data_IF_747799464548
#
_entry.id   IF_747799464548
#
_cell.length_a   1.000
_cell.length_b   1.000
_cell.length_c   1.000
_cell.angle_alpha   90.00
_cell.angle_beta   90.00
_cell.angle_gamma   90.00
#
_symmetry.space_group_name_H-M   'P 1'
#
loop_
_entity.id
_entity.type
_entity.pdbx_description
1 polymer ?
#
# COMPACT_ATOMS: atom_id res chain seq x y z
N UNK A 1 19.09 4.89 16.08
CA UNK A 1 20.43 4.84 15.21
C UNK A 1 20.95 5.99 14.65
N UNK A 2 22.16 5.68 14.02
CA UNK A 2 22.88 6.95 14.07
C UNK A 2 23.15 6.65 12.82
N UNK A 3 22.93 7.89 11.61
CA UNK A 3 22.84 7.89 10.28
C UNK A 3 24.34 8.83 9.79
N UNK A 4 24.52 9.09 8.72
CA UNK A 4 25.88 9.70 7.63
C UNK A 4 25.43 11.12 8.20
N UNK A 5 23.96 11.55 8.22
CA UNK A 5 23.55 12.81 8.29
C UNK A 5 22.86 13.36 9.85
N UNK A 6 23.31 12.56 11.18
CA UNK A 6 22.73 12.70 12.54
C UNK A 6 21.81 11.69 12.82
N UNK A 7 21.63 11.78 13.88
CA UNK A 7 20.81 10.97 14.55
C UNK A 7 19.07 10.74 14.03
N UNK A 8 18.52 9.17 13.86
CA UNK A 8 16.97 10.02 13.20
C UNK A 8 16.08 9.82 14.50
N UNK A 9 15.41 10.77 14.39
CA UNK A 9 14.52 10.97 15.02
C UNK A 9 13.09 10.36 14.58
N UNK A 10 11.78 10.79 15.42
CA UNK A 10 10.77 10.52 15.83
C UNK A 10 10.17 11.43 14.40
N UNK A 11 10.55 12.67 14.81
CA UNK A 11 9.82 13.66 13.58
C UNK A 11 10.52 13.27 12.33
N UNK A 12 11.76 12.65 12.49
CA UNK A 12 11.88 12.43 11.07
C UNK A 12 11.15 11.16 10.33
N UNK A 13 11.02 10.34 11.06
CA UNK A 13 9.76 9.26 10.76
C UNK A 13 7.96 9.81 10.84
N UNK A 14 7.92 11.11 10.93
CA UNK A 14 6.49 11.33 11.37
C UNK A 14 6.62 12.42 9.73
N UNK A 15 6.91 12.87 9.71
CA UNK A 15 7.22 13.81 8.35
C UNK A 15 7.67 12.75 7.35
N UNK A 16 8.50 11.76 6.94
CA UNK A 16 8.39 10.80 5.85
C UNK A 16 7.51 9.71 5.56
N UNK A 17 6.49 9.80 6.81
CA UNK A 17 5.31 9.09 6.48
C UNK A 17 3.92 9.62 5.78
N UNK A 18 4.04 11.00 5.85
CA UNK A 18 3.25 11.99 4.49
C UNK A 18 3.85 12.31 3.58
N UNK A 19 5.24 12.96 4.02
CA UNK A 19 5.68 13.38 3.10
C UNK A 19 6.74 12.26 1.92
N UNK A 20 7.12 11.44 2.46
CA UNK A 20 7.99 10.76 1.82
C UNK A 20 9.53 11.47 1.09
N UNK A 21 9.88 11.49 0.27
CA UNK A 21 10.73 12.11 -0.46
C UNK A 21 10.42 13.70 -0.69
N UNK A 22 9.24 13.85 -0.67
CA UNK A 22 8.33 15.52 -1.01
C UNK A 22 8.25 15.38 -2.37
N UNK A 23 8.42 14.59 -3.47
CA UNK A 23 8.22 14.13 -4.67
C UNK A 23 6.74 13.88 -5.24
N UNK A 24 5.90 13.53 -3.93
CA UNK A 24 4.90 13.41 -4.36
C UNK A 24 3.43 14.29 -4.03
N UNK A 25 2.23 13.97 -4.59
CA UNK A 25 1.39 14.79 -4.15
C UNK A 25 0.67 14.42 -2.72
N UNK A 26 0.51 15.71 -1.87
CA UNK A 26 -0.01 15.73 -0.58
C UNK A 26 -1.25 16.59 -0.80
N UNK A 27 -2.35 16.25 0.05
CA UNK A 27 -3.66 16.73 -0.12
C UNK A 27 -3.68 18.06 0.72
N UNK A 28 -4.04 19.30 0.47
CA UNK A 28 -4.09 20.63 0.86
C UNK A 28 -5.08 20.70 1.73
N UNK A 29 -5.33 19.43 2.75
CA UNK A 29 -7.02 19.34 3.33
C UNK A 29 -6.89 18.93 4.55
N UNK A 30 -7.71 19.31 6.00
CA UNK A 30 -7.85 18.26 7.04
C UNK A 30 -6.64 18.15 7.52
N UNK A 31 -6.29 16.77 8.32
CA UNK A 31 -4.84 16.33 8.69
C UNK A 31 -3.42 16.74 8.03
N UNK A 32 -3.67 16.33 6.70
CA UNK A 32 -2.22 16.48 5.71
C UNK A 32 -1.97 18.35 5.89
N UNK A 33 -2.96 19.22 5.76
CA UNK A 33 -2.30 20.07 5.73
C UNK A 33 -0.97 20.66 6.52
N UNK A 34 -0.63 20.34 7.86
CA UNK A 34 -0.07 20.67 8.59
C UNK A 34 1.64 20.41 7.96
N UNK A 35 1.79 18.81 6.91
CA UNK A 35 2.57 18.61 5.92
C UNK A 35 2.80 19.41 5.10
N UNK A 36 1.79 19.78 4.04
CA UNK A 36 1.61 20.60 2.80
C UNK A 36 2.71 22.11 3.70
N UNK A 37 2.48 22.67 4.34
CA UNK A 37 2.87 23.60 5.15
C UNK A 37 4.41 23.64 5.14
N UNK A 38 4.80 22.16 6.15
CA UNK A 38 6.44 21.96 6.19
C UNK A 38 7.25 21.52 4.80
N UNK A 39 6.10 20.74 3.76
CA UNK A 39 6.74 20.60 2.45
C UNK A 39 7.01 22.26 1.50
N UNK A 40 6.38 23.23 2.11
CA UNK A 40 6.61 24.59 1.23
C UNK A 40 7.71 25.08 1.92
N UNK A 41 7.69 25.62 3.39
CA UNK A 41 8.80 25.68 4.15
C UNK A 41 10.02 24.74 3.76
N UNK A 42 10.04 23.69 3.55
CA UNK A 42 11.42 22.47 2.76
C UNK A 42 12.03 23.50 2.10
N UNK A 43 10.80 24.22 0.91
CA UNK A 43 11.19 24.47 -0.31
C UNK A 43 11.83 26.17 0.02
N UNK A 44 11.70 26.62 0.83
CA UNK A 44 11.27 28.05 0.78
C UNK A 44 12.78 28.37 2.09
N UNK A 45 12.81 27.90 3.13
CA UNK A 45 13.55 28.03 4.36
C UNK A 45 12.86 28.85 5.25
N UNK A 46 11.94 29.94 5.09
CA UNK A 46 11.45 30.72 5.76
C UNK A 46 10.44 31.60 4.85
N UNK A 47 9.24 31.63 6.04
CA UNK A 47 7.94 32.74 4.95
C UNK A 47 7.29 32.74 6.13
N UNK A 48 6.18 34.39 5.97
CA UNK A 48 5.51 34.78 6.91
C UNK A 48 3.97 33.90 6.71
N UNK A 49 3.24 34.13 7.77
CA UNK A 49 2.06 33.53 7.91
C UNK A 49 1.18 33.59 6.76
N UNK A 50 1.12 34.70 5.93
CA UNK A 50 0.20 35.45 5.17
C UNK A 50 0.53 34.83 3.72
N UNK A 51 1.92 35.00 3.34
CA UNK A 51 2.16 34.29 2.05
C UNK A 51 2.06 33.12 2.50
N UNK A 52 2.24 32.10 3.82
CA UNK A 52 2.09 31.03 3.24
C UNK A 52 0.55 30.28 3.05
N UNK A 53 -0.50 31.32 3.67
CA UNK A 53 -1.69 30.88 3.63
C UNK A 53 -2.28 30.80 2.03
N UNK A 54 -2.10 32.16 1.52
CA UNK A 54 -1.66 32.44 0.10
C UNK A 54 -0.68 31.63 -0.59
N UNK A 55 0.07 30.67 -0.38
CA UNK A 55 0.59 30.02 -1.76
C UNK A 55 -0.38 28.54 -1.64
N UNK A 56 -0.56 28.24 -0.16
CA UNK A 56 -1.52 27.29 -0.02
C UNK A 56 -3.15 26.98 -0.57
N UNK A 57 -3.45 28.43 -0.91
CA UNK A 57 -4.72 28.77 -1.52
C UNK A 57 -6.01 28.54 -0.23
N UNK A 58 -5.22 29.08 1.01
CA UNK A 58 -6.63 28.36 2.16
C UNK A 58 -7.07 29.79 2.71
N UNK A 59 -8.05 29.45 3.73
CA UNK A 59 -8.45 30.53 4.53
C UNK A 59 -7.84 30.47 5.68
N UNK A 60 -8.27 31.57 6.38
CA UNK A 60 -7.36 32.02 7.22
C UNK A 60 -7.50 31.49 8.46
N UNK A 61 -8.53 30.90 8.57
CA UNK A 61 -9.02 30.16 9.69
C UNK A 61 -8.78 28.86 9.90
N UNK A 62 -8.39 28.51 8.66
CA UNK A 62 -8.08 27.00 8.14
C UNK A 62 -6.52 26.90 8.61
N UNK A 63 -5.55 28.71 8.14
CA UNK A 63 -4.37 29.05 8.34
C UNK A 63 -4.10 28.43 10.31
N UNK A 64 -5.26 29.52 10.87
CA UNK A 64 -5.00 29.64 12.37
C UNK A 64 -5.02 27.71 12.47
N UNK A 65 -5.89 27.07 12.64
CA UNK A 65 -6.01 25.81 12.96
C UNK A 65 -4.43 25.13 12.34
N UNK A 66 -3.86 25.86 11.48
CA UNK A 66 -2.62 24.75 11.04
C UNK A 66 -1.70 25.12 11.56
N UNK A 67 -1.61 26.18 11.91
CA UNK A 67 -0.41 26.92 12.89
C UNK A 67 -0.08 26.56 14.39
N UNK A 68 -1.71 26.28 15.21
CA UNK A 68 -1.62 25.28 15.95
C UNK A 68 -1.21 24.18 16.00
N UNK A 69 -1.65 23.02 14.81
CA UNK A 69 -1.22 21.93 14.64
C UNK A 69 0.53 22.10 14.41
N UNK A 70 0.92 23.26 13.71
CA UNK A 70 2.52 23.34 13.72
C UNK A 70 3.60 23.20 15.32
N UNK A 71 3.27 23.98 15.90
CA UNK A 71 3.42 24.26 17.10
C UNK A 71 2.84 23.61 18.28
N UNK A 72 2.18 22.64 18.11
CA UNK A 72 2.09 21.23 18.95
C UNK A 72 3.20 20.00 18.16
N UNK A 73 3.39 19.86 16.84
CA UNK A 73 4.24 19.57 15.77
C UNK A 73 5.76 19.75 16.45
N UNK A 74 5.83 20.65 16.86
CA UNK A 74 7.46 21.45 17.15
C UNK A 74 7.09 20.70 19.46
N UNK A 75 6.67 21.33 19.73
CA UNK A 75 6.59 20.45 21.20
C UNK A 75 6.64 19.39 21.23
N UNK A 76 5.87 18.26 20.50
CA UNK A 76 6.08 17.17 20.42
C UNK A 76 6.96 16.41 20.23
N UNK A 77 8.24 17.36 19.26
CA UNK A 77 9.57 17.01 18.76
C UNK A 77 10.83 17.47 19.60
N UNK A 78 10.21 17.99 20.77
CA UNK A 78 11.40 18.60 21.49
C UNK A 78 12.15 20.28 21.08
N UNK A 79 10.68 20.46 20.25
CA UNK A 79 11.69 22.01 20.00
C UNK A 79 12.66 21.67 18.25
N UNK A 80 12.23 20.96 17.60
CA UNK A 80 13.64 20.01 16.57
C UNK A 80 12.81 20.82 15.31
N UNK A 81 11.32 20.91 15.09
CA UNK A 81 10.70 21.32 13.67
C UNK A 81 11.04 22.89 13.38
N UNK A 82 11.05 24.10 14.23
CA UNK A 82 11.23 25.36 13.81
C UNK A 82 12.57 26.03 14.07
N UNK A 83 13.21 26.78 13.92
CA UNK A 83 14.32 27.60 14.20
C UNK A 83 14.29 28.57 15.47
N UNK A 84 12.95 29.17 15.47
CA UNK A 84 12.80 30.06 16.37
C UNK A 84 11.27 29.80 16.80
N UNK A 85 11.02 29.85 17.96
CA UNK A 85 9.79 29.81 18.75
C UNK A 85 8.58 30.79 17.71
N UNK A 86 7.03 30.94 17.76
CA UNK A 86 6.55 31.78 17.15
C UNK A 86 4.92 31.48 17.96
N UNK A 87 4.59 32.85 18.16
CA UNK A 87 3.05 33.18 18.79
C UNK A 87 2.19 32.62 18.00
N UNK A 88 1.42 31.43 17.79
CA UNK A 88 0.20 31.19 16.71
C UNK A 88 -0.92 32.21 16.74
N UNK A 89 -0.85 33.39 18.09
CA UNK A 89 -1.81 34.36 17.93
C UNK A 89 -1.46 35.72 17.39
N UNK A 90 -0.19 35.61 16.50
CA UNK A 90 0.62 37.08 16.06
C UNK A 90 -0.08 37.10 14.63
N UNK A 91 -0.77 38.15 14.36
CA UNK A 91 -1.21 38.54 13.31
C UNK A 91 -0.83 38.21 11.79
N UNK A 92 0.77 37.90 11.99
CA UNK A 92 1.66 37.57 10.60
C UNK A 92 2.92 36.98 11.20
N UNK A 93 3.04 35.79 12.47
CA UNK A 93 4.04 35.27 12.44
C UNK A 93 4.99 34.63 11.61
N UNK A 94 6.49 34.64 11.21
CA UNK A 94 7.43 34.04 10.95
C UNK A 94 7.57 33.22 11.01
N UNK A 95 7.42 32.25 9.65
CA UNK A 95 8.37 29.97 10.43
C UNK A 95 8.70 29.84 9.72
N UNK A 96 10.07 29.80 10.61
CA UNK A 96 11.63 29.60 9.96
C UNK A 96 12.00 28.04 10.27
N UNK A 97 11.99 26.88 9.35
CA UNK A 97 12.83 25.33 9.47
C UNK A 97 13.77 25.36 10.07
N UNK A 98 14.09 24.58 10.96
CA UNK A 98 15.76 23.86 11.31
C UNK A 98 16.32 23.53 10.07
N UNK A 99 17.39 24.18 10.12
CA UNK A 99 18.20 23.26 8.47
C UNK A 99 18.34 21.98 8.62
N UNK A 100 18.40 20.93 9.87
CA UNK A 100 18.30 20.14 10.02
C UNK A 100 17.54 19.05 9.54
N UNK A 101 15.98 19.62 9.29
CA UNK A 101 14.91 18.87 9.31
C UNK A 101 15.21 18.76 7.53
N UNK A 102 15.55 19.41 7.02
CA UNK A 102 15.93 19.23 5.46
C UNK A 102 16.25 17.76 5.36
N UNK A 103 17.01 16.93 6.21
CA UNK A 103 17.63 15.98 5.93
C UNK A 103 16.87 14.74 6.34
N UNK A 104 15.59 14.82 6.78
CA UNK A 104 15.01 13.77 7.32
C UNK A 104 14.70 12.59 6.71
N UNK A 105 14.13 12.90 5.37
CA UNK A 105 14.24 11.84 4.41
C UNK A 105 15.35 10.79 4.13
N UNK A 106 16.93 11.48 4.19
CA UNK A 106 17.98 11.05 3.63
C UNK A 106 18.10 10.49 4.95
N UNK A 107 18.20 10.50 6.57
CA UNK A 107 18.06 9.81 7.52
C UNK A 107 17.36 8.28 7.41
N UNK A 108 16.16 8.76 7.45
CA UNK A 108 14.75 7.60 7.47
C UNK A 108 14.81 6.62 6.22
N UNK A 109 15.71 7.24 4.73
CA UNK A 109 16.11 6.08 4.00
C UNK A 109 17.20 5.18 4.45
N UNK A 110 18.16 5.74 5.20
CA UNK A 110 19.68 4.59 5.90
C UNK A 110 18.80 4.28 6.72
N UNK A 111 18.53 4.63 8.08
CA UNK A 111 17.95 3.76 8.84
C UNK A 111 16.82 2.70 8.21
N UNK A 112 16.12 2.81 7.34
CA UNK A 112 15.25 1.69 7.24
C UNK A 112 16.21 0.63 6.16
N UNK A 113 17.10 1.20 5.20
CA UNK A 113 18.17 0.36 4.81
C UNK A 113 18.99 -0.07 5.50
N UNK A 114 19.64 0.26 6.59
CA UNK A 114 19.93 -0.74 7.39
C UNK A 114 19.28 -1.85 8.25
N UNK A 115 18.20 -1.46 8.46
CA UNK A 115 17.04 -2.37 8.97
C UNK A 115 16.63 -4.16 7.70
N UNK A 116 16.62 -2.99 6.60
CA UNK A 116 16.81 -4.45 5.62
C UNK A 116 18.20 -5.19 5.77
N UNK A 117 19.09 -4.13 5.60
CA UNK A 117 20.54 -4.88 5.51
C UNK A 117 20.64 -6.38 6.61
N UNK A 118 20.12 -5.99 7.73
CA UNK A 118 20.13 -6.97 8.86
C UNK A 118 19.57 -7.87 8.83
N UNK A 119 17.98 -7.39 8.57
CA UNK A 119 17.32 -8.50 8.58
C UNK A 119 17.56 -10.04 7.52
N UNK A 120 18.06 -9.64 6.48
CA UNK A 120 18.27 -10.10 4.61
C UNK A 120 19.82 -10.87 4.78
N UNK A 121 20.88 -9.48 5.13
CA UNK A 121 22.20 -9.44 4.74
C UNK A 121 23.14 -10.17 6.16
N UNK A 122 22.74 -10.43 7.95
CA UNK A 122 23.30 -10.47 8.55
C UNK A 122 23.78 -11.74 9.32
N UNK A 123 24.60 -12.27 9.57
CA UNK A 123 24.06 -13.81 10.17
C UNK A 123 23.57 -13.42 11.55
N UNK A 124 23.74 -12.52 12.43
CA UNK A 124 23.18 -11.80 13.75
C UNK A 124 21.74 -12.33 13.80
N UNK A 125 21.30 -12.14 14.81
CA UNK A 125 19.60 -12.33 14.64
C UNK A 125 18.88 -11.26 14.16
N UNK A 126 17.84 -11.24 13.00
CA UNK A 126 17.35 -10.25 12.08
C UNK A 126 16.37 -9.48 12.78
N UNK A 127 16.24 -9.54 13.70
CA UNK A 127 15.12 -9.35 14.60
C UNK A 127 15.42 -8.16 16.06
N UNK A 128 16.71 -8.60 16.51
CA UNK A 128 17.22 -7.91 17.76
C UNK A 128 18.35 -6.90 17.47
N UNK A 129 17.79 -5.76 18.12
CA UNK A 129 18.22 -4.61 17.73
C UNK A 129 19.82 -4.21 19.33
N UNK A 130 20.61 -4.84 18.89
CA UNK A 130 21.19 -5.24 20.22
C UNK A 130 21.17 -5.87 21.35
N UNK A 131 21.44 -5.76 22.55
CA UNK A 131 21.37 -7.09 23.59
C UNK A 131 19.33 -7.39 23.99
N UNK A 132 18.90 -6.00 24.02
CA UNK A 132 17.52 -6.26 24.84
C UNK A 132 16.80 -5.05 23.87
N UNK A 133 16.83 -5.22 22.48
CA UNK A 133 15.96 -4.22 22.02
C UNK A 133 15.26 -5.50 20.93
N UNK A 134 14.11 -5.53 20.84
CA UNK A 134 13.63 -5.73 19.39
C UNK A 134 12.84 -5.41 18.39
N UNK A 135 12.42 -5.40 17.07
CA UNK A 135 11.85 -4.98 16.23
C UNK A 135 10.54 -5.94 16.36
N UNK A 136 9.67 -5.21 16.58
CA UNK A 136 8.05 -4.97 16.80
C UNK A 136 7.74 -5.51 14.90
N UNK A 137 6.55 -5.71 14.70
CA UNK A 137 5.20 -5.58 13.60
C UNK A 137 5.38 -4.34 12.89
N UNK A 138 4.96 -3.42 14.24
CA UNK A 138 5.12 -2.01 13.78
C UNK A 138 6.04 -1.33 13.43
N UNK A 139 7.52 -2.14 13.94
CA UNK A 139 8.73 -1.32 13.27
C UNK A 139 8.71 -1.45 12.09
N UNK A 140 8.44 -3.09 11.87
CA UNK A 140 8.75 -4.12 10.32
C UNK A 140 7.88 -2.81 9.53
N UNK A 141 6.30 -2.85 9.63
CA UNK A 141 5.36 -1.83 8.83
C UNK A 141 5.74 -0.55 8.35
N UNK A 142 6.42 0.31 9.55
CA UNK A 142 6.95 1.61 9.37
C UNK A 142 7.85 1.26 8.38
N UNK A 143 8.75 0.53 8.66
CA UNK A 143 10.25 0.31 7.33
C UNK A 143 9.73 0.30 6.07
N UNK A 144 9.08 -0.96 6.01
CA UNK A 144 7.88 -1.29 4.48
C UNK A 144 7.48 0.12 3.86
N UNK A 145 6.43 0.74 4.79
CA UNK A 145 5.79 2.07 4.25
C UNK A 145 7.19 2.90 3.86
N UNK A 146 8.27 3.07 4.52
CA UNK A 146 9.29 3.81 3.89
C UNK A 146 10.01 3.19 3.02
N UNK A 147 9.95 1.91 2.30
CA UNK A 147 10.66 1.36 1.57
C UNK A 147 9.71 1.07 0.23
N UNK A 148 7.79 1.37 0.08
CA UNK A 148 7.15 2.35 -0.57
C UNK A 148 7.48 3.37 -0.98
N UNK A 149 7.79 4.54 0.22
CA UNK A 149 7.84 5.81 -0.82
C UNK A 149 9.69 5.55 -1.58
N UNK A 150 10.00 5.34 -0.81
CA UNK A 150 11.68 4.74 -1.72
C UNK A 150 11.14 4.67 -3.30
N UNK A 151 10.19 3.15 -3.46
CA UNK A 151 9.98 2.73 -4.74
C UNK A 151 8.97 3.85 -5.52
N UNK A 152 8.39 4.60 -4.88
CA UNK A 152 7.59 5.14 -5.56
C UNK A 152 8.45 6.88 -6.17
N UNK A 153 9.82 7.16 -5.31
CA UNK A 153 10.76 8.29 -5.59
C UNK A 153 11.23 7.84 -6.87
N UNK A 154 11.59 6.42 -7.29
CA UNK A 154 12.57 5.79 -8.12
C UNK A 154 11.67 6.19 -9.31
N UNK A 155 10.26 6.00 -9.07
CA UNK A 155 9.08 5.76 -10.35
C UNK A 155 8.76 7.24 -10.78
N UNK A 156 8.49 8.30 -9.56
CA UNK A 156 8.45 9.81 -10.39
C UNK A 156 9.84 10.50 -11.01
N UNK A 157 10.98 9.64 -10.70
CA UNK A 157 12.41 9.92 -11.70
C UNK A 157 12.47 9.60 -12.62
N UNK A 158 11.54 8.76 -12.82
CA UNK A 158 11.14 8.33 -14.71
C UNK A 158 11.74 7.59 -14.93
N UNK A 159 12.71 6.51 -13.92
CA UNK A 159 13.43 5.49 -14.36
C UNK A 159 12.68 3.38 -14.18
N UNK A 160 11.91 3.71 -13.57
CA UNK A 160 11.08 2.19 -13.39
C UNK A 160 9.43 2.46 -13.33
N UNK A 161 8.66 1.52 -14.31
CA UNK A 161 7.38 1.51 -13.76
C UNK A 161 6.88 -0.23 -12.92
N UNK A 162 6.18 0.19 -12.24
CA UNK A 162 6.21 -0.94 -11.23
C UNK A 162 4.63 -1.06 -10.98
N UNK A 163 4.46 -2.33 -11.06
CA UNK A 163 3.11 -2.56 -11.85
C UNK A 163 3.02 -3.82 -10.10
N UNK A 164 1.95 -3.62 -9.19
CA UNK A 164 1.70 -4.69 -8.15
C UNK A 164 0.40 -5.16 -8.81
N UNK A 165 -0.03 -6.54 -8.57
CA UNK A 165 -0.81 -7.45 -8.60
C UNK A 165 -1.29 -8.40 -7.59
N UNK A 166 -2.22 -8.09 -7.88
CA UNK A 166 -3.48 -8.65 -6.49
C UNK A 166 -4.65 -9.88 -7.21
N UNK A 167 -3.79 -11.30 -6.53
CA UNK A 167 -5.00 -12.72 -7.03
C UNK A 167 -5.58 -12.84 -6.23
N UNK A 168 -5.63 -12.90 -4.66
CA UNK A 168 -6.62 -13.14 -3.90
C UNK A 168 -7.17 -11.47 -3.10
N UNK A 169 -8.21 -10.81 -4.16
CA UNK A 169 -8.55 -9.57 -3.07
C UNK A 169 -9.66 -9.40 -2.41
N UNK A 170 -10.33 -9.76 -1.10
CA UNK A 170 -11.38 -9.02 -0.59
C UNK A 170 -12.32 -7.67 -0.70
N UNK A 171 -11.36 -6.83 -1.68
CA UNK A 171 -11.57 -5.78 -2.03
C UNK A 171 -13.05 -5.75 -2.31
N UNK A 172 -14.34 -3.81 -2.28
CA UNK A 172 -15.16 -3.93 -2.35
C UNK A 172 -15.17 -2.55 -2.65
N UNK A 173 -14.01 -2.18 -2.92
CA UNK A 173 -14.14 -0.87 -3.81
C UNK A 173 -14.54 -0.33 -4.88
N UNK A 174 -14.63 -1.08 -6.21
CA UNK A 174 -14.91 -0.66 -7.08
C UNK A 174 -16.36 -1.31 -6.72
N UNK A 175 -17.43 -1.81 -6.41
CA UNK A 175 -18.91 -1.94 -6.06
C UNK A 175 -19.38 -1.08 -5.22
N UNK A 176 -18.56 -0.79 -4.11
CA UNK A 176 -19.30 0.28 -2.84
C UNK A 176 -18.66 1.99 -2.74
N UNK A 177 -17.95 2.20 -3.79
CA UNK A 177 -16.86 3.79 -4.30
C UNK A 177 -16.97 4.04 -5.89
N UNK A 178 -16.45 2.92 -6.79
CA UNK A 178 -16.60 3.46 -8.28
C UNK A 178 -17.39 3.12 -8.60
N UNK A 179 -18.25 1.88 -8.43
CA UNK A 179 -19.84 2.21 -9.05
C UNK A 179 -20.78 3.41 -8.86
N UNK A 180 -21.16 3.71 -8.01
CA UNK A 180 -22.01 4.38 -7.43
C UNK A 180 -21.08 6.04 -8.14
N UNK A 181 -19.79 6.10 -7.91
CA UNK A 181 -19.42 7.11 -8.54
C UNK A 181 -19.65 7.79 -9.89
N UNK A 182 -19.37 6.04 -10.89
CA UNK A 182 -19.49 6.53 -12.27
C UNK A 182 -20.76 6.31 -12.53
N UNK A 183 -21.89 6.10 -11.81
CA UNK A 183 -23.48 6.75 -11.94
C UNK A 183 -23.77 7.95 -11.95
N UNK A 184 -23.08 8.96 -10.80
CA UNK A 184 -23.04 9.92 -10.57
C UNK A 184 -22.20 10.24 -11.91
N UNK A 185 -21.48 10.59 -12.28
CA UNK A 185 -20.76 11.05 -13.44
C UNK A 185 -21.70 10.26 -14.92
N UNK A 186 -22.37 9.91 -14.58
CA UNK A 186 -23.80 9.12 -15.99
C UNK A 186 -22.82 8.36 -16.58
N UNK A 187 -21.80 7.32 -16.50
CA UNK A 187 -20.86 6.39 -17.43
C UNK A 187 -21.80 5.35 -17.35
N UNK A 188 -22.52 4.90 -16.32
CA UNK A 188 -23.27 3.88 -15.97
C UNK A 188 -25.04 4.20 -15.54
N UNK A 189 -25.65 3.92 -16.23
CA UNK A 189 -27.43 4.35 -16.20
C UNK A 189 -27.79 3.91 -14.88
N UNK A 190 -28.64 4.73 -14.08
CA UNK A 190 -28.78 4.92 -12.26
C UNK A 190 -29.75 3.83 -12.23
N UNK A 191 -30.44 3.20 -13.23
CA UNK A 191 -31.67 2.54 -12.64
C UNK A 191 -31.08 0.49 -13.00
N UNK A 192 -29.80 0.70 -13.18
CA UNK A 192 -28.94 -0.44 -13.14
C UNK A 192 -28.93 -0.73 -11.32
N UNK A 193 -28.59 -1.84 -10.86
CA UNK A 193 -28.38 -2.41 -9.58
C UNK A 193 -27.71 -3.27 -9.65
N UNK A 194 -26.15 -2.95 -9.32
CA UNK A 194 -25.19 -4.31 -9.51
C UNK A 194 -25.58 -5.74 -8.13
N UNK A 195 -25.98 -6.50 -8.65
CA UNK A 195 -26.41 -8.02 -7.73
C UNK A 195 -25.48 -7.95 -6.71
N UNK A 196 -25.90 -8.06 -5.42
CA UNK A 196 -25.64 -7.94 -4.25
C UNK A 196 -24.27 -9.21 -4.03
N UNK A 197 -22.95 -8.53 -4.52
CA UNK A 197 -21.89 -9.58 -4.44
C UNK A 197 -21.11 -8.78 -3.62
N UNK A 198 -20.03 -9.37 -2.31
CA UNK A 198 -19.67 -8.84 -1.35
C UNK A 198 -18.10 -8.00 -1.84
N UNK A 199 -17.83 -8.80 -2.99
CA UNK A 199 -16.16 -8.98 -3.29
C UNK A 199 -16.20 -8.15 -4.89
N UNK A 200 -15.31 -7.43 -5.57
CA UNK A 200 -14.91 -7.07 -6.73
C UNK A 200 -14.14 -8.17 -7.83
N UNK A 201 -13.35 -8.84 -7.01
CA UNK A 201 -12.76 -9.94 -8.17
C UNK A 201 -14.34 -10.77 -8.33
N UNK A 202 -14.79 -11.37 -7.65
CA UNK A 202 -16.15 -12.29 -7.68
C UNK A 202 -17.04 -11.44 -8.78
N UNK A 203 -17.48 -9.93 -8.66
CA UNK A 203 -18.50 -9.65 -9.33
C UNK A 203 -18.06 -9.12 -10.76
N UNK A 204 -16.79 -8.81 -11.11
CA UNK A 204 -16.48 -8.91 -12.29
C UNK A 204 -16.22 -9.73 -12.73
N UNK A 205 -15.74 -10.95 -12.53
CA UNK A 205 -15.35 -12.53 -13.24
C UNK A 205 -16.83 -12.98 -13.33
N UNK A 206 -17.66 -13.00 -12.75
CA UNK A 206 -19.46 -13.13 -12.56
C UNK A 206 -19.77 -12.47 -14.05
N UNK A 207 -19.81 -11.18 -13.81
CA UNK A 207 -20.22 -10.05 -15.36
C UNK A 207 -19.60 -10.64 -15.93
N UNK A 208 -18.08 -10.76 -16.46
CA UNK A 208 -17.75 -10.94 -17.78
C UNK A 208 -18.08 -12.66 -18.38
N UNK A 209 -18.21 -13.30 -17.36
CA UNK A 209 -18.61 -14.46 -17.81
C UNK A 209 -19.98 -14.93 -18.08
N UNK A 210 -20.91 -14.46 -17.72
CA UNK A 210 -22.72 -14.36 -17.92
C UNK A 210 -22.69 -14.02 -19.32
N UNK A 211 -22.01 -12.73 -19.63
CA UNK A 211 -21.76 -11.39 -20.50
C UNK A 211 -20.97 -11.97 -21.78
N UNK A 212 -20.71 -13.14 -21.56
CA UNK A 212 -19.19 -13.67 -22.69
C UNK A 212 -19.55 -12.77 -23.93
N UNK A 213 -20.62 -12.97 -24.49
CA UNK A 213 -20.66 -12.03 -25.87
C UNK A 213 -20.31 -10.68 -25.75
N UNK A 214 -20.76 -9.74 -24.18
CA UNK A 214 -20.27 -8.31 -25.15
C UNK A 214 -18.75 -8.03 -24.36
N UNK A 215 -18.37 -8.73 -23.41
CA UNK A 215 -16.60 -8.53 -23.18
C UNK A 215 -15.72 -9.72 -23.64
N UNK A 216 -14.87 -9.72 -24.56
CA UNK A 216 -13.54 -10.09 -25.14
C UNK A 216 -12.35 -10.18 -24.38
N UNK A 217 -11.80 -11.26 -23.57
CA UNK A 217 -10.38 -11.00 -22.98
C UNK A 217 -9.51 -10.86 -24.24
N UNK A 218 -8.56 -9.80 -24.15
CA UNK A 218 -8.25 -9.35 -22.70
C UNK A 218 -8.82 -7.90 -22.80
N UNK A 219 -9.27 -7.64 -21.60
CA UNK A 219 -9.96 -6.57 -20.33
C UNK A 219 -9.26 -5.68 -19.72
N UNK A 220 -9.82 -4.26 -19.02
CA UNK A 220 -9.46 -4.26 -18.13
C UNK A 220 -10.88 -3.19 -17.77
N UNK A 221 -11.10 -2.81 -16.44
CA UNK A 221 -11.77 -1.68 -16.18
C UNK A 221 -11.53 -0.17 -16.55
N UNK A 222 -12.22 0.46 -15.60
CA UNK A 222 -11.53 2.05 -15.70
C UNK A 222 -10.72 1.98 -14.60
N UNK A 223 -9.96 2.90 -14.52
CA UNK A 223 -8.69 2.89 -13.66
C UNK A 223 -9.12 3.92 -12.80
N UNK A 224 -8.72 4.05 -11.49
CA UNK A 224 -9.34 4.59 -10.39
C UNK A 224 -8.14 4.62 -9.17
N UNK A 225 -8.05 6.08 -8.45
CA UNK A 225 -7.28 6.19 -7.39
C UNK A 225 -7.57 5.04 -6.07
N UNK A 226 -6.04 4.78 -5.34
CA UNK A 226 -6.73 3.80 -4.25
C UNK A 226 -7.46 4.88 -3.54
N UNK A 227 -7.43 6.19 -3.36
CA UNK A 227 -8.09 6.65 -2.00
C UNK A 227 -9.26 6.33 -1.99
N UNK A 228 -10.14 5.60 -2.99
CA UNK A 228 -11.86 5.13 -3.12
C UNK A 228 -11.58 4.02 -2.32
N UNK A 229 -10.43 3.70 -1.75
CA UNK A 229 -10.71 2.34 -0.92
C UNK A 229 -10.93 2.49 0.70
N UNK A 230 -11.15 4.06 0.73
CA UNK A 230 -11.52 4.31 2.02
C UNK A 230 -12.40 5.25 1.84
N UNK A 231 -13.64 4.94 0.49
CA UNK A 231 -14.88 5.85 0.15
C UNK A 231 -15.94 4.58 0.29
N UNK A 232 -17.25 5.12 0.27
CA UNK A 232 -18.51 4.20 -0.34
C UNK A 232 -19.25 5.70 -0.62
N UNK A 233 -21.03 5.14 -1.39
CA UNK A 233 -21.55 5.67 -2.41
C UNK A 233 -22.16 6.76 -0.71
N UNK A 234 -22.25 8.11 -1.30
CA UNK A 234 -22.67 9.38 -0.28
C UNK A 234 -24.31 9.97 -0.85
N UNK A 235 -24.27 11.44 -0.74
CA UNK A 235 -25.49 11.60 -1.28
C UNK A 235 -26.03 12.36 -2.81
N UNK A 236 -26.80 13.16 -3.24
CA UNK A 236 -26.87 13.86 -4.23
C UNK A 236 -25.83 14.69 -4.14
N UNK A 237 -25.77 15.32 -3.12
CA UNK A 237 -24.75 16.72 -2.94
C UNK A 237 -23.33 16.34 -2.63
N UNK A 238 -22.60 15.35 -2.67
CA UNK A 238 -21.54 14.93 -2.54
C UNK A 238 -21.12 13.22 -2.51
N UNK A 239 -20.98 12.78 -3.88
CA UNK A 239 -21.79 11.27 -4.12
C UNK A 239 -20.63 10.40 -3.54
N UNK A 240 -19.57 10.42 -2.52
CA UNK A 240 -18.95 10.13 -1.98
C UNK A 240 -18.86 10.39 -0.73
N UNK A 241 -18.61 9.35 0.36
CA UNK A 241 -18.26 9.65 1.60
C UNK A 241 -17.00 8.13 2.44
N UNK A 242 -16.68 8.79 3.13
CA UNK A 242 -15.78 8.27 4.21
C UNK A 242 -16.68 7.04 4.73
N UNK A 243 -15.94 5.85 4.49
CA UNK A 243 -16.47 4.41 5.04
C UNK A 243 -16.04 4.38 6.65
N UNK A 244 -14.63 5.26 6.59
CA UNK A 244 -14.56 5.13 8.42
C UNK A 244 -14.12 6.89 8.54
N UNK A 245 -14.71 7.35 8.28
CA UNK A 245 -14.46 9.12 8.53
C UNK A 245 -13.75 9.28 7.94
N UNK A 246 -12.33 9.13 7.79
CA UNK A 246 -11.39 9.40 7.09
C UNK A 246 -11.34 9.04 5.50
N UNK A 247 -11.10 9.86 4.74
CA UNK A 247 -10.15 9.59 3.66
C UNK A 247 -9.32 9.50 3.03
N UNK A 248 -8.77 8.49 2.70
CA UNK A 248 -7.19 8.44 2.61
C UNK A 248 -6.29 9.30 1.81
N UNK A 249 -4.90 9.67 1.45
CA UNK A 249 -4.35 10.26 0.40
C UNK A 249 -4.94 10.09 -0.75
N UNK A 250 -5.16 11.00 -1.43
CA UNK A 250 -5.02 10.79 -3.30
C UNK A 250 -3.62 10.87 -3.64
N UNK A 251 -3.98 10.52 -4.92
CA UNK A 251 -2.63 10.40 -5.90
C UNK A 251 -1.25 9.92 -5.59
N UNK A 252 -1.68 8.98 -4.76
CA UNK A 252 -0.39 7.99 -4.41
C UNK A 252 -0.45 6.78 -5.21
N UNK A 253 -1.58 5.83 -5.63
CA UNK A 253 -1.91 4.87 -6.70
C UNK A 253 -3.05 4.80 -7.33
N UNK A 254 -2.43 4.23 -8.30
CA UNK A 254 -3.60 3.89 -9.55
C UNK A 254 -3.93 2.51 -9.39
N UNK A 255 -5.39 2.00 -9.60
CA UNK A 255 -5.94 0.84 -9.19
C UNK A 255 -6.74 0.39 -10.61
N UNK A 256 -6.70 -0.84 -11.09
CA UNK A 256 -7.53 -1.61 -11.80
C UNK A 256 -7.96 -2.64 -11.79
N UNK A 257 -8.68 -3.42 -12.39
CA UNK A 257 -8.85 -4.68 -12.46
C UNK A 257 -9.24 -4.93 -13.97
N UNK A 258 -8.53 -6.46 -14.29
CA UNK A 258 -8.34 -7.34 -15.37
C UNK A 258 -8.49 -8.77 -15.64
N UNK A 259 -8.42 -8.94 -16.49
CA UNK A 259 -8.67 -10.06 -16.97
C UNK A 259 -8.33 -10.76 -18.53
N UNK A 260 -7.35 -11.51 -18.64
CA UNK A 260 -6.72 -11.68 -19.79
C UNK A 260 -6.80 -13.19 -20.62
N UNK A 261 -7.88 -14.00 -20.12
CA UNK A 261 -7.94 -15.27 -20.75
C UNK A 261 -9.56 -15.59 -20.35
N UNK A 262 -9.89 -16.02 -21.81
CA UNK A 262 -10.85 -17.01 -22.29
C UNK A 262 -10.97 -17.95 -22.97
N UNK A 263 -11.81 -19.43 -22.76
CA UNK A 263 -11.32 -20.62 -23.60
C UNK A 263 -12.51 -20.55 -25.28
N UNK A 264 -11.72 -20.74 -25.77
CA UNK A 264 -11.89 -20.49 -27.19
C UNK A 264 -13.24 -21.52 -27.41
N UNK A 265 -13.68 -22.73 -26.78
CA UNK A 265 -14.26 -23.44 -26.96
C UNK A 265 -15.69 -23.42 -26.28
N UNK A 266 -15.62 -22.30 -25.51
CA UNK A 266 -16.26 -21.87 -24.27
C UNK A 266 -15.88 -20.73 -23.59
N UNK A 267 -17.01 -19.66 -24.25
CA UNK A 267 -16.12 -18.28 -23.94
C UNK A 267 -16.77 -17.95 -22.66
N UNK A 268 -17.79 -18.71 -21.79
CA UNK A 268 -18.05 -18.28 -20.10
C UNK A 268 -16.76 -18.83 -19.40
N UNK A 269 -16.28 -19.67 -19.79
CA UNK A 269 -15.36 -20.16 -19.18
C UNK A 269 -14.02 -19.33 -19.19
N UNK A 270 -13.37 -18.07 -18.79
CA UNK A 270 -12.43 -17.43 -17.79
C UNK A 270 -11.55 -17.52 -17.06
N UNK A 271 -10.38 -17.01 -17.11
CA UNK A 271 -9.77 -16.85 -16.11
C UNK A 271 -10.28 -15.97 -15.00
N UNK A 272 -9.72 -15.80 -13.87
CA UNK A 272 -10.55 -14.77 -12.81
C UNK A 272 -10.01 -13.47 -13.32
N UNK A 273 -10.67 -13.03 -12.62
CA UNK A 273 -10.45 -11.05 -12.34
C UNK A 273 -9.40 -10.73 -11.81
N UNK A 274 -8.16 -10.36 -11.89
CA UNK A 274 -7.21 -9.64 -10.77
C UNK A 274 -7.30 -8.36 -10.93
N UNK A 275 -6.44 -7.76 -9.77
CA UNK A 275 -6.35 -6.20 -9.51
C UNK A 275 -4.82 -6.16 -9.79
N UNK A 276 -4.33 -4.93 -10.72
CA UNK A 276 -3.18 -3.82 -10.44
C UNK A 276 -3.22 -2.91 -9.76
N UNK A 277 -2.30 -2.71 -9.62
CA UNK A 277 -1.92 -1.43 -8.64
C UNK A 277 -0.98 -0.20 -9.67
N UNK A 278 -0.53 0.70 -10.07
CA UNK A 278 0.93 1.28 -10.09
C UNK A 278 0.87 2.25 -9.24
N UNK A 279 1.95 3.29 -9.18
CA UNK A 279 2.19 4.32 -8.39
C UNK A 279 1.73 5.64 -9.10
N UNK A 280 1.17 6.82 -9.18
CA UNK A 280 0.61 7.64 -9.61
C UNK A 280 1.90 8.24 -10.16
N UNK A 281 1.71 8.55 -11.31
CA UNK A 281 2.95 9.52 -12.40
C UNK A 281 2.36 10.56 -12.88
N UNK A 282 2.74 11.49 -12.43
CA UNK A 282 2.08 13.31 -12.69
C UNK A 282 2.55 13.57 -14.11
N UNK A 283 3.48 13.16 -14.78
CA UNK A 283 3.95 13.36 -16.26
C UNK A 283 2.85 12.72 -17.20
N UNK A 284 1.78 11.77 -16.97
CA UNK A 284 0.86 11.14 -17.46
C UNK A 284 -0.30 10.91 -16.88
N UNK A 285 -0.64 10.92 -15.37
CA UNK A 285 -1.67 11.14 -14.81
C UNK A 285 -2.12 12.25 -14.51
N UNK A 286 -1.47 13.15 -14.36
CA UNK A 286 -2.15 14.82 -13.95
C UNK A 286 -3.05 15.76 -15.12
N UNK A 287 -3.86 14.41 -16.18
CA UNK A 287 -4.49 14.72 -17.32
C UNK A 287 -5.73 13.84 -16.28
N UNK A 288 -5.82 13.34 -15.66
CA UNK A 288 -6.89 12.31 -15.29
C UNK A 288 -7.25 12.78 -13.83
N UNK A 289 -7.34 13.76 -13.66
CA UNK A 289 -7.73 14.01 -12.00
C UNK A 289 -9.45 14.63 -11.98
N UNK A 290 -10.35 14.24 -11.16
CA UNK A 290 -11.17 14.49 -10.89
C UNK A 290 -12.02 15.60 -9.84
N UNK A 291 -12.17 16.94 -9.65
CA UNK A 291 -12.89 17.59 -8.56
C UNK A 291 -14.01 16.88 -7.92
N UNK A 292 -13.77 15.95 -6.82
CA UNK A 292 -14.89 15.52 -6.66
C UNK A 292 -15.32 16.13 -4.82
N UNK A 293 -16.41 16.38 -4.73
CA UNK A 293 -17.40 16.86 -3.73
C UNK A 293 -17.43 15.38 -2.30
N UNK A 294 -17.29 15.17 -1.24
CA UNK A 294 -17.00 14.04 -0.69
C UNK A 294 -17.21 14.33 0.64
N UNK A 295 -18.02 13.78 1.75
CA UNK A 295 -18.37 13.57 3.00
C UNK A 295 -16.70 12.80 3.99
N UNK A 296 -16.16 13.81 4.29
CA UNK A 296 -15.31 13.07 5.29
C UNK A 296 -15.84 13.71 7.10
N UNK A 297 -15.87 12.59 7.77
CA UNK A 297 -16.41 12.66 9.09
C UNK A 297 -18.00 13.36 8.87
N UNK A 298 -18.47 14.29 9.80
CA UNK A 298 -19.28 15.90 9.06
C UNK A 298 -19.30 16.46 8.33
N UNK A 299 -18.17 16.46 7.91
CA UNK A 299 -17.92 18.03 6.92
C UNK A 299 -17.75 17.28 5.47
N UNK A 300 -18.27 18.16 5.02
CA UNK A 300 -18.04 18.14 2.57
C UNK A 300 -16.13 18.53 2.63
N UNK A 301 -15.96 17.78 2.16
CA UNK A 301 -14.24 18.26 1.71
C UNK A 301 -14.72 18.17 -0.05
N UNK A 302 -13.15 18.91 -0.55
CA UNK A 302 -12.90 18.09 -1.69
C UNK A 302 -12.02 17.95 -1.85
N UNK A 303 -11.74 17.08 -2.57
CA UNK A 303 -10.74 15.62 -2.89
C UNK A 303 -10.15 16.08 -4.53
N UNK A 304 -9.39 15.62 -5.28
CA UNK A 304 -9.09 15.58 -6.15
C UNK A 304 -7.90 14.15 -6.90
N UNK A 305 -8.98 13.04 -6.61
CA UNK A 305 -8.16 11.89 -7.24
C UNK A 305 -7.84 11.93 -8.69
N UNK A 306 -7.01 11.01 -8.58
CA UNK A 306 -6.81 10.42 -9.90
C UNK A 306 -8.44 9.34 -10.38
N UNK A 307 -9.21 9.37 -11.66
CA UNK A 307 -10.05 9.26 -12.35
C UNK A 307 -10.26 9.19 -13.75
N UNK A 308 -9.75 8.10 -14.31
CA UNK A 308 -10.28 7.93 -15.62
C UNK A 308 -10.98 8.44 -16.47
N UNK A 309 -12.39 8.08 -15.49
CA UNK A 309 -13.71 8.65 -16.23
C UNK A 309 -13.48 7.50 -18.16
N UNK A 310 -14.32 8.55 -18.87
CA UNK A 310 -14.44 8.22 -20.37
C UNK A 310 -13.04 8.08 -21.06
N UNK A 311 -12.38 8.96 -20.49
CA UNK A 311 -10.65 8.83 -21.05
C UNK A 311 -9.79 7.19 -21.18
N UNK A 312 -9.27 7.48 -21.96
CA UNK A 312 -8.26 5.92 -21.99
C UNK A 312 -6.67 6.34 -21.27
N UNK A 313 -6.20 5.62 -20.21
CA UNK A 313 -5.53 6.22 -19.85
C UNK A 313 -4.17 5.30 -20.92
N UNK A 314 -3.09 6.12 -21.70
CA UNK A 314 -1.89 4.61 -22.50
C UNK A 314 -1.17 4.18 -21.91
N UNK A 315 -0.46 4.38 -20.63
CA UNK A 315 -0.14 3.90 -19.26
C UNK A 315 -1.10 2.63 -19.04
N UNK A 316 -2.28 2.38 -18.82
CA UNK A 316 -2.90 1.62 -18.36
C UNK A 316 -3.07 0.72 -19.09
N UNK A 317 -3.33 0.91 -20.56
CA UNK A 317 -3.48 0.37 -21.29
C UNK A 317 -1.89 -0.38 -21.82
N UNK A 318 -1.40 -0.05 -21.98
CA UNK A 318 0.15 -0.50 -22.12
C UNK A 318 0.23 -1.90 -21.50
N UNK A 319 -0.49 -1.10 -19.61
CA UNK A 319 -0.07 -2.33 -18.61
C UNK A 319 -0.61 -3.58 -19.01
N UNK A 320 -1.97 -3.60 -19.45
CA UNK A 320 -2.80 -4.90 -19.98
C UNK A 320 -2.06 -5.01 -20.60
N UNK A 321 -1.79 -4.44 -21.98
CA UNK A 321 -0.54 -5.14 -23.11
C UNK A 321 0.92 -6.00 -22.40
N UNK A 322 1.61 -5.33 -21.69
CA UNK A 322 2.69 -5.85 -21.18
C UNK A 322 2.51 -6.97 -20.33
N UNK A 323 0.89 -7.39 -19.69
CA UNK A 323 0.57 -8.34 -18.53
C UNK A 323 0.27 -9.32 -20.05
N UNK A 324 -0.44 -8.91 -20.23
CA UNK A 324 -0.54 -10.29 -21.60
C UNK A 324 0.59 -10.60 -22.16
N UNK A 325 1.45 -9.88 -22.51
CA UNK A 325 2.72 -10.33 -22.84
C UNK A 325 3.56 -11.53 -22.40
N UNK A 326 3.10 -11.02 -21.08
CA UNK A 326 4.22 -12.12 -19.49
C UNK A 326 3.30 -13.15 -19.72
N UNK A 327 2.22 -13.81 -20.24
CA UNK A 327 1.18 -14.47 -19.95
C UNK A 327 1.76 -15.37 -20.59
N UNK A 328 1.56 -17.02 -20.07
CA UNK A 328 1.72 -18.29 -21.25
C UNK A 328 0.10 -19.43 -21.07
N UNK A 329 -0.59 -18.97 -22.27
CA UNK A 329 -1.39 -20.11 -22.16
C UNK A 329 -1.41 -21.57 -21.96
N UNK A 330 -0.46 -22.02 -22.11
CA UNK A 330 -0.15 -23.42 -22.28
C UNK A 330 -0.14 -23.99 -20.97
N UNK A 331 0.25 -23.20 -20.24
CA UNK A 331 0.14 -23.69 -18.78
C UNK A 331 -1.07 -23.17 -17.93
N UNK A 332 -1.89 -24.50 -17.83
CA UNK A 332 -3.52 -24.67 -17.34
C UNK A 332 -3.23 -23.88 -16.20
N UNK A 333 -2.30 -24.50 -15.04
CA UNK A 333 -2.48 -24.17 -13.77
C UNK A 333 -1.97 -22.16 -13.43
N UNK A 334 -1.35 -21.86 -14.77
CA UNK A 334 -1.40 -20.38 -14.54
C UNK A 334 -2.74 -19.42 -15.32
N UNK A 335 -3.74 -20.67 -15.64
CA UNK A 335 -5.41 -19.98 -15.82
C UNK A 335 -6.19 -19.21 -14.49
N UNK A 336 -5.32 -19.67 -13.28
CA UNK A 336 -6.04 -18.59 -12.32
C UNK A 336 -4.78 -17.95 -11.89
N UNK A 337 -3.80 -17.49 -12.68
CA UNK A 337 -2.90 -16.21 -12.25
C UNK A 337 -2.63 -15.22 -13.37
N UNK A 338 -1.41 -14.61 -13.32
CA UNK A 338 -0.53 -14.05 -14.47
C UNK A 338 0.62 -15.13 -14.46
N UNK A 339 1.29 -15.26 -15.68
CA UNK A 339 2.33 -16.61 -15.42
C UNK A 339 3.70 -15.92 -14.54
N UNK A 340 3.98 -14.53 -14.22
CA UNK A 340 4.99 -13.96 -13.61
C UNK A 340 4.61 -14.37 -11.79
N UNK A 341 3.12 -13.79 -11.73
CA UNK A 341 2.80 -14.00 -10.38
C UNK A 341 2.50 -15.95 -10.01
N UNK A 342 2.76 -16.89 -10.78
CA UNK A 342 2.55 -17.97 -11.02
C UNK A 342 3.30 -18.74 -10.61
N UNK A 343 5.03 -17.96 -10.80
CA UNK A 343 6.51 -18.65 -10.45
C UNK A 343 6.58 -18.00 -9.10
N UNK A 344 6.62 -16.41 -8.89
CA UNK A 344 6.70 -15.74 -7.88
C UNK A 344 5.95 -17.07 -6.39
N UNK A 345 4.52 -17.16 -6.78
CA UNK A 345 4.11 -17.74 -5.65
C UNK A 345 4.45 -19.11 -5.62
N UNK A 346 4.80 -19.90 -6.49
CA UNK A 346 5.82 -21.37 -6.45
C UNK A 346 6.80 -20.95 -5.76
N UNK A 347 7.60 -20.18 -6.01
CA UNK A 347 9.04 -19.72 -5.22
C UNK A 347 9.02 -19.62 -3.74
N UNK A 348 8.03 -18.59 -3.69
CA UNK A 348 7.57 -18.73 -2.42
C UNK A 348 7.18 -19.46 -1.58
N UNK A 349 6.37 -20.66 -1.97
CA UNK A 349 5.55 -21.77 -1.25
C UNK A 349 6.90 -22.91 -1.05
N UNK A 350 7.85 -23.05 -2.23
CA UNK A 350 9.00 -23.67 -1.74
C UNK A 350 10.02 -23.20 -0.45
N UNK A 351 10.35 -21.66 -0.60
CA UNK A 351 10.90 -21.01 0.48
C UNK A 351 9.77 -21.39 1.55
N UNK A 352 8.74 -21.31 1.73
CA UNK A 352 8.30 -21.80 3.25
C UNK A 352 8.11 -23.16 3.83
N UNK A 353 8.44 -23.88 2.13
CA UNK A 353 8.43 -25.02 2.76
C UNK A 353 9.59 -25.70 2.93
N UNK A 354 10.85 -25.05 2.80
CA UNK A 354 12.10 -25.79 2.95
C UNK A 354 12.13 -24.62 4.59
N UNK A 355 11.49 -23.50 4.86
CA UNK A 355 12.05 -22.94 6.03
C UNK A 355 11.14 -23.81 7.30
N UNK A 356 9.98 -24.63 6.79
CA UNK A 356 9.28 -25.01 7.97
C UNK A 356 9.95 -26.51 8.39
N UNK A 357 10.65 -26.79 7.52
CA UNK A 357 11.12 -28.21 7.22
C UNK A 357 12.89 -28.22 8.33
N UNK A 358 13.18 -26.63 8.14
CA UNK A 358 14.67 -26.70 8.40
C UNK A 358 14.11 -26.32 10.32
N UNK A 359 13.29 -25.18 10.48
CA UNK A 359 12.66 -25.51 11.83
C UNK A 359 12.37 -26.18 12.78
N UNK A 360 11.21 -27.44 11.89
CA UNK A 360 10.89 -28.30 12.77
C UNK A 360 12.02 -29.12 13.06
N UNK A 361 13.44 -29.85 11.98
CA UNK A 361 14.62 -30.29 12.51
C UNK A 361 15.54 -29.79 13.57
N UNK A 362 15.34 -28.19 13.39
CA UNK A 362 15.85 -27.68 15.10
C UNK A 362 14.97 -27.65 15.88
N UNK A 363 13.68 -27.67 15.86
CA UNK A 363 12.66 -27.86 17.29
C UNK A 363 13.05 -29.22 17.41
N UNK A 364 12.96 -30.88 16.85
CA UNK A 364 13.40 -31.76 17.36
C UNK A 364 14.75 -32.05 17.33
N UNK A 365 15.62 -31.26 17.05
CA UNK A 365 16.83 -31.51 17.75
C UNK A 365 17.21 -31.09 19.36
N UNK A 366 16.49 -29.85 19.77
CA UNK A 366 16.39 -29.10 20.60
C UNK A 366 15.40 -29.96 21.80
N UNK A 367 14.29 -29.61 21.19
CA UNK A 367 13.34 -30.58 22.22
C UNK A 367 13.35 -32.01 22.17
N UNK A 368 13.88 -32.46 20.93
CA UNK A 368 14.36 -33.90 21.49
C UNK A 368 15.20 -34.73 22.42
N UNK A 369 16.19 -33.42 22.32
CA UNK A 369 17.31 -34.04 23.54
C UNK A 369 16.84 -33.98 25.06
N UNK A 370 15.54 -32.67 25.18
CA UNK A 370 15.43 -32.22 26.52
C UNK A 370 13.85 -33.60 26.39
N UNK A 371 13.06 -33.51 25.44
CA UNK A 371 12.70 -34.88 25.57
C UNK A 371 13.04 -36.14 26.66
N UNK A 372 13.77 -36.84 25.69
CA UNK A 372 14.43 -38.13 25.91
C UNK A 372 14.86 -37.68 27.11
N UNK A 373 15.48 -36.93 27.40
CA UNK A 373 16.47 -36.40 28.82
C UNK A 373 15.43 -36.70 30.00
N UNK A 374 14.19 -35.85 29.82
CA UNK A 374 13.33 -35.06 30.80
C UNK A 374 12.09 -36.38 30.71
N UNK A 375 12.28 -37.81 30.40
CA UNK A 375 10.62 -38.72 29.77
C UNK A 375 9.92 -38.04 29.55
N UNK A 376 9.39 -36.70 29.28
CA UNK A 376 8.11 -36.15 29.43
C UNK A 376 7.05 -36.58 27.87
N UNK A 377 8.07 -37.17 27.12
CA UNK A 377 6.84 -37.60 25.95
C UNK A 377 5.98 -39.01 26.17
N UNK A 378 6.59 -39.97 27.15
CA UNK A 378 5.62 -40.65 27.16
C UNK A 378 4.24 -39.93 27.89
N UNK A 379 4.56 -38.73 28.62
CA UNK A 379 2.94 -38.34 29.18
C UNK A 379 2.17 -37.27 28.46
N UNK A 380 2.71 -36.71 27.73
CA UNK A 380 2.63 -35.66 27.09
C UNK A 380 1.79 -36.04 25.35
N UNK A 381 2.27 -37.06 24.66
CA UNK A 381 1.99 -37.66 23.81
C UNK A 381 0.83 -38.78 23.73
N UNK A 382 -0.25 -38.61 23.20
CA UNK A 382 -1.33 -39.93 22.67
C UNK A 382 0.15 -41.35 21.96
N UNK A 383 -0.30 -42.33 22.47
CA UNK A 383 0.69 -43.26 21.34
C UNK A 383 0.70 -43.46 20.43
N UNK A 384 -0.43 -43.28 19.88
CA UNK A 384 -0.81 -43.28 18.80
C UNK A 384 -0.10 -42.54 17.66
N UNK A 385 0.01 -41.20 18.03
CA UNK A 385 0.86 -40.45 17.14
C UNK A 385 2.31 -40.96 17.13
N UNK A 386 2.83 -41.16 18.02
CA UNK A 386 4.20 -42.27 18.36
C UNK A 386 4.41 -43.17 17.16
N UNK A 387 3.23 -43.79 17.03
CA UNK A 387 3.29 -44.72 16.42
C UNK A 387 3.01 -44.29 14.78
N UNK A 388 2.49 -43.48 14.78
CA UNK A 388 2.42 -42.83 13.08
C UNK A 388 4.00 -42.12 12.57
N UNK A 389 4.66 -42.07 13.42
CA UNK A 389 5.93 -41.38 13.53
C UNK A 389 6.97 -42.03 13.03
N UNK A 390 7.01 -43.21 14.03
CA UNK A 390 8.09 -44.88 13.95
C UNK A 390 7.37 -45.32 12.38
N UNK A 391 6.11 -45.58 12.22
CA UNK A 391 6.14 -46.57 11.15
C UNK A 391 5.96 -45.28 9.86
N UNK A 392 5.48 -43.99 9.74
CA UNK A 392 6.02 -43.12 8.57
C UNK A 392 7.87 -42.61 8.59
N UNK A 393 8.50 -43.11 9.45
CA UNK A 393 9.60 -43.29 9.17
C UNK A 393 10.61 -44.40 8.62
N UNK A 394 9.64 -45.69 8.75
CA UNK A 394 10.27 -46.86 8.38
C UNK A 394 10.03 -47.02 6.77
N UNK A 395 8.71 -46.50 6.64
CA UNK A 395 8.08 -46.33 5.44
C UNK A 395 8.93 -45.85 4.28
N UNK A 396 9.66 -44.75 4.74
CA UNK A 396 10.62 -43.68 4.52
C UNK A 396 12.13 -44.15 4.11
N UNK A 397 12.25 -45.15 4.93
CA UNK A 397 13.96 -46.01 4.79
C UNK A 397 13.71 -47.33 3.92
N UNK A 398 12.60 -47.60 4.19
CA UNK A 398 12.39 -48.80 3.14
C UNK A 398 12.36 -48.01 1.37
N UNK A 399 11.70 -46.56 1.08
CA UNK A 399 11.74 -46.51 -0.13
C UNK A 399 13.43 -46.07 -0.40
N UNK A 400 14.35 -45.67 0.38
CA UNK A 400 15.81 -44.66 0.02
C UNK A 400 16.26 -46.41 -0.12
N UNK A 401 16.20 -47.54 0.05
CA UNK A 401 16.66 -49.05 0.11
C UNK A 401 16.25 -49.37 -1.47
N UNK A 402 16.09 -48.66 -2.02
CA UNK A 402 15.53 -49.50 -3.51
C UNK A 402 15.33 -48.28 -4.75
#
# INVERSE_FOLDING_TARGET
>A
MNTSHGPTSYLDFSLAFILGSGKGYIPPRGRYLPFVAIHRLLKVGECSFRELIEDLGISERAGRSMLKKLLKMHEDSDGRLFAEDFNPEDANPTLKIKGQVKDYWVRVKETSLMIVDRIFGSYEHPLMLGDDSWLTVFDLNAVNVMLIHMLREKVIDGRLLIIGIAKDTSASDYIRAVIPYARHEGLIPEDEKPPNLRHDRAFLTILSSVNSHLFNAPWRTISYDACFTTLVEGDEKAPLRAARQLISMERQFVKAYFQLREFKSDLGVRSPTFLYDRFYIPSVDDKFHAEITAIEGRKKVKISPYWEGEGENPLDTFILRLLLKCDNPEVMEAMGHNQLLYLADKAVKNEVKMIKGLLRGVADLELGGLSRRQKIFTIARRFRDIRREVEGARERAVMEEK
#
